data_IF_593239489278
#
_entry.id   IF_593239489278
#
_cell.length_a   1.000
_cell.length_b   1.000
_cell.length_c   1.000
_cell.angle_alpha   90.00
_cell.angle_beta   90.00
_cell.angle_gamma   90.00
#
_symmetry.space_group_name_H-M   'P 1'
#
loop_
_entity.id
_entity.type
_entity.pdbx_description
1 polymer ?
#
# COMPACT_ATOMS: atom_id res chain seq x y z
N UNK A 1 7.97 23.12 -22.30
CA UNK A 1 7.12 22.06 -20.82
C UNK A 1 7.95 21.07 -21.72
N UNK A 2 8.54 20.44 -19.98
CA UNK A 2 9.48 19.11 -20.33
C UNK A 2 8.47 18.00 -20.21
N UNK A 3 9.04 17.07 -21.05
CA UNK A 3 8.68 15.48 -20.96
C UNK A 3 9.16 14.82 -20.32
N UNK A 4 8.50 13.74 -19.60
CA UNK A 4 9.38 12.57 -19.06
C UNK A 4 9.87 11.96 -20.19
N UNK A 5 11.53 11.25 -20.59
CA UNK A 5 11.57 10.46 -21.38
C UNK A 5 12.56 9.71 -20.13
N UNK A 6 12.72 8.75 -21.25
CA UNK A 6 13.55 7.33 -20.77
C UNK A 6 14.99 7.51 -20.95
N UNK A 7 15.94 7.77 -20.08
CA UNK A 7 17.30 7.86 -20.27
C UNK A 7 18.15 7.32 -21.24
N UNK A 8 17.54 6.11 -21.24
CA UNK A 8 17.72 4.43 -21.84
C UNK A 8 18.01 4.45 -23.72
N UNK A 9 16.59 4.85 -23.52
CA UNK A 9 16.52 4.83 -24.84
C UNK A 9 15.30 6.11 -25.54
N UNK A 10 15.26 7.09 -24.64
CA UNK A 10 14.51 8.21 -25.02
C UNK A 10 12.88 7.87 -25.52
N UNK A 11 12.31 6.50 -25.72
CA UNK A 11 11.35 6.75 -25.28
C UNK A 11 10.24 7.48 -24.37
N UNK A 12 9.11 7.52 -24.65
CA UNK A 12 8.23 8.89 -23.42
C UNK A 12 6.64 7.62 -22.80
N UNK A 13 7.47 6.28 -22.94
CA UNK A 13 5.87 5.67 -22.31
C UNK A 13 6.87 4.72 -21.38
N UNK A 14 5.99 4.91 -20.32
CA UNK A 14 6.35 3.85 -18.68
C UNK A 14 5.03 2.74 -17.82
N UNK A 15 5.44 2.33 -17.67
CA UNK A 15 4.21 1.24 -17.05
C UNK A 15 5.20 1.08 -15.52
N UNK A 16 3.86 0.24 -14.97
CA UNK A 16 4.18 -0.03 -13.62
C UNK A 16 3.74 -1.41 -13.69
N UNK A 17 4.96 -2.65 -13.06
CA UNK A 17 5.66 -3.32 -12.87
C UNK A 17 5.83 -4.03 -12.19
N UNK A 18 4.84 -4.90 -11.52
CA UNK A 18 5.09 -5.81 -10.82
C UNK A 18 6.51 -6.50 -10.60
N UNK A 19 7.08 -6.33 -9.08
CA UNK A 19 8.80 -7.21 -9.45
C UNK A 19 9.17 -7.61 -8.27
N UNK A 20 10.23 -8.66 -8.07
CA UNK A 20 10.32 -9.46 -7.01
C UNK A 20 12.05 -8.93 -7.21
N UNK A 21 12.49 -8.36 -6.57
CA UNK A 21 13.82 -7.58 -6.08
C UNK A 21 14.69 -8.73 -5.65
N UNK A 22 15.78 -9.43 -6.23
CA UNK A 22 16.84 -10.12 -5.44
C UNK A 22 17.26 -9.70 -3.96
N UNK A 23 16.81 -10.37 -3.13
CA UNK A 23 17.24 -10.17 -1.29
C UNK A 23 16.57 -9.19 -0.84
N UNK A 24 15.21 -9.12 -1.40
CA UNK A 24 13.92 -8.21 -0.80
C UNK A 24 12.93 -9.13 -0.14
N UNK A 25 12.61 -8.75 0.98
CA UNK A 25 11.14 -9.81 1.76
C UNK A 25 10.16 -9.01 1.19
N UNK A 26 10.07 -8.25 0.35
CA UNK A 26 8.59 -7.66 -0.18
C UNK A 26 8.86 -7.67 -1.71
N UNK A 27 7.45 -7.67 -2.30
CA UNK A 27 7.27 -7.30 -3.55
C UNK A 27 7.29 -5.90 -3.68
N UNK A 28 7.84 -5.36 -4.85
CA UNK A 28 7.88 -3.63 -5.55
C UNK A 28 7.21 -3.63 -6.80
N UNK A 29 6.66 -2.22 -6.84
CA UNK A 29 6.08 -1.78 -8.08
C UNK A 29 7.42 -1.02 -8.39
N UNK A 30 7.73 -1.20 -10.24
CA UNK A 30 9.04 -0.72 -10.54
C UNK A 30 8.25 0.30 -11.83
N UNK A 31 8.25 1.59 -11.79
CA UNK A 31 8.26 2.24 -12.80
C UNK A 31 9.30 2.32 -14.14
N UNK A 32 9.10 1.20 -15.19
CA UNK A 32 9.89 1.45 -16.10
C UNK A 32 9.55 1.84 -17.19
N UNK A 33 10.06 1.90 -18.46
CA UNK A 33 10.25 2.56 -19.80
C UNK A 33 9.28 1.19 -20.77
N UNK A 34 7.98 1.21 -21.08
CA UNK A 34 7.72 0.15 -21.84
C UNK A 34 8.50 -0.67 -23.08
N UNK A 35 9.40 0.12 -23.69
CA UNK A 35 9.78 0.06 -24.86
C UNK A 35 11.60 -0.76 -24.45
N UNK A 36 12.24 -0.93 -23.21
CA UNK A 36 13.76 -0.88 -23.23
C UNK A 36 13.63 -1.41 -21.71
N UNK A 37 12.41 -1.47 -21.25
CA UNK A 37 12.46 -2.16 -19.58
C UNK A 37 13.19 -1.63 -18.55
N UNK A 38 14.29 0.08 -18.75
CA UNK A 38 14.91 0.32 -17.93
C UNK A 38 14.45 1.15 -16.74
N UNK A 39 14.59 1.09 -15.15
CA UNK A 39 13.52 0.76 -14.38
C UNK A 39 14.55 2.36 -14.27
N UNK A 40 13.28 3.11 -13.93
CA UNK A 40 12.83 4.67 -13.39
C UNK A 40 13.19 5.05 -11.64
N UNK A 41 12.41 4.26 -11.35
CA UNK A 41 11.91 4.35 -9.92
C UNK A 41 11.31 3.00 -9.31
N UNK A 42 11.28 2.93 -8.05
CA UNK A 42 10.74 1.49 -7.57
C UNK A 42 9.71 2.12 -6.49
N UNK A 43 8.80 2.17 -6.07
CA UNK A 43 7.67 2.04 -5.74
C UNK A 43 6.81 0.71 -4.60
N UNK A 44 6.44 1.29 -3.23
CA UNK A 44 5.87 -0.08 -2.71
C UNK A 44 4.38 -0.46 -3.14
N UNK A 45 4.56 -2.01 -3.37
CA UNK A 45 3.49 -2.76 -3.84
C UNK A 45 2.36 -2.39 -3.24
N UNK A 46 2.55 -2.62 -1.89
CA UNK A 46 0.98 -1.98 -0.77
C UNK A 46 1.66 -0.76 -0.30
N UNK A 47 0.48 0.67 -0.86
CA UNK A 47 0.89 1.86 -0.02
C UNK A 47 0.73 1.41 1.63
N UNK A 48 1.81 2.34 2.44
CA UNK A 48 2.20 2.12 3.55
C UNK A 48 0.39 2.75 3.79
N UNK A 49 0.12 3.88 3.48
CA UNK A 49 -0.86 5.07 3.80
C UNK A 49 -2.17 4.26 3.59
N UNK A 50 -2.61 3.19 2.89
CA UNK A 50 -3.76 2.30 2.67
C UNK A 50 -3.64 1.71 4.22
N UNK A 51 -2.35 0.54 4.05
CA UNK A 51 -2.64 -0.31 4.89
C UNK A 51 -2.13 0.17 6.52
N UNK A 52 -2.36 1.52 6.74
CA UNK A 52 -2.52 2.27 8.04
C UNK A 52 -3.67 2.13 8.10
N UNK A 53 -4.20 2.79 7.06
CA UNK A 53 -5.94 2.85 7.50
C UNK A 53 -6.73 1.66 7.25
N UNK A 54 -6.50 1.04 6.52
CA UNK A 54 -7.22 -0.68 6.99
C UNK A 54 -6.64 -0.61 8.47
N UNK A 55 -5.89 -0.70 8.90
CA UNK A 55 -5.50 -1.28 10.51
C UNK A 55 -6.38 -0.32 10.83
N UNK A 56 -6.15 1.04 10.77
CA UNK A 56 -7.26 2.11 12.13
C UNK A 56 -8.84 1.81 11.90
N UNK A 57 -8.97 1.46 10.71
CA UNK A 57 -10.86 0.71 10.48
C UNK A 57 -10.73 -0.79 11.57
N UNK A 58 -9.78 -1.80 11.82
CA UNK A 58 -9.78 -2.74 12.22
C UNK A 58 -10.02 -2.93 13.56
N UNK A 59 -8.82 -1.69 14.49
CA UNK A 59 -8.28 -1.09 15.63
C UNK A 59 -9.85 -0.62 15.92
N UNK A 60 -10.53 0.72 15.24
CA UNK A 60 -12.03 1.08 15.74
C UNK A 60 -13.18 0.51 15.87
N UNK A 61 -13.31 -1.43 14.54
CA UNK A 61 -14.32 -2.26 14.78
C UNK A 61 -14.17 -2.71 16.70
N UNK A 62 -13.13 -3.46 16.57
CA UNK A 62 -13.07 -3.68 18.09
C UNK A 62 -12.72 -3.00 18.52
N UNK A 63 -12.33 -1.94 19.18
CA UNK A 63 -12.53 -0.39 20.20
C UNK A 63 -14.14 -0.90 20.24
N UNK A 64 -15.05 -0.48 19.38
CA UNK A 64 -16.63 -0.58 19.38
C UNK A 64 -17.18 -2.07 19.71
N UNK A 65 -17.14 -3.02 19.43
CA UNK A 65 -17.48 -4.45 20.15
C UNK A 65 -17.20 -4.21 21.40
N UNK A 66 -15.64 -3.64 21.44
CA UNK A 66 -15.43 -4.33 23.36
C UNK A 66 -16.33 -3.05 24.02
N UNK A 67 -16.64 -1.84 23.28
CA UNK A 67 -17.54 -0.91 24.50
C UNK A 67 -18.65 -1.16 24.38
N UNK A 68 -19.54 -2.24 23.00
CA UNK A 68 -20.37 -2.84 23.16
C UNK A 68 -20.69 -4.00 24.39
N UNK A 69 -19.78 -4.70 24.71
CA UNK A 69 -19.98 -6.09 25.46
C UNK A 69 -19.77 -5.11 27.01
N UNK A 70 -19.10 -3.80 27.24
CA UNK A 70 -19.02 -3.55 28.49
C UNK A 70 -20.03 -2.98 29.10
N UNK A 71 -20.66 -2.06 28.16
CA UNK A 71 -21.72 -1.72 28.41
C UNK A 71 -23.28 -2.83 28.77
N UNK A 72 -22.99 -4.26 27.89
CA UNK A 72 -23.91 -5.43 28.16
C UNK A 72 -23.97 -5.78 29.54
N UNK A 73 -22.18 -6.23 30.37
CA UNK A 73 -22.10 -6.59 31.15
C UNK A 73 -21.96 -5.44 32.77
N UNK A 74 -22.06 -4.21 32.39
CA UNK A 74 -23.04 -3.16 33.27
C UNK A 74 -24.35 -3.96 33.54
N UNK A 75 -24.98 -3.73 32.46
CA UNK A 75 -26.37 -3.49 32.39
C UNK A 75 -27.00 -5.51 32.97
N UNK A 76 -25.56 -6.19 33.08
CA UNK A 76 -26.12 -7.35 34.10
C UNK A 76 -25.66 -7.30 35.21
N UNK A 77 -24.76 -6.66 35.38
CA UNK A 77 -24.27 -6.34 37.13
C UNK A 77 -25.26 -5.90 37.82
N UNK A 78 -25.91 -4.68 37.38
CA UNK A 78 -26.76 -3.30 38.22
C UNK A 78 -28.80 -4.54 38.61
N UNK A 79 -28.53 -5.72 37.15
CA UNK A 79 -30.00 -6.71 37.98
C UNK A 79 -29.33 -7.57 38.99
#
# INVERSE_FOLDING_TARGET
>A
MASSKCPSCGNYTFELKENEPRNSNYKMFFIQCTSCGSVISATDYYSAGVLLKEQEEKINRIENALNVLISLNESLLRK
#
